data_IF_058450527967
#
_entry.id   IF_058450527967
#
_cell.length_a   1.000
_cell.length_b   1.000
_cell.length_c   1.000
_cell.angle_alpha   90.00
_cell.angle_beta   90.00
_cell.angle_gamma   90.00
#
_symmetry.space_group_name_H-M   'P 1'
#
loop_
_entity.id
_entity.type
_entity.pdbx_description
1 polymer ?
#
# COMPACT_ATOMS: atom_id res chain seq x y z
N UNK A 1 27.02 6.78 22.78
CA UNK A 1 26.59 7.98 21.90
C UNK A 1 25.44 7.23 21.06
N UNK A 2 24.39 8.12 21.43
CA UNK A 2 22.50 7.97 20.75
C UNK A 2 22.74 8.19 19.68
N UNK A 3 22.81 8.31 18.10
CA UNK A 3 22.22 9.32 17.36
C UNK A 3 20.89 9.90 17.37
N UNK A 4 20.65 10.86 17.28
CA UNK A 4 19.04 11.17 17.66
C UNK A 4 17.86 10.35 16.51
N UNK A 5 17.64 9.88 17.19
CA UNK A 5 16.18 9.06 16.27
C UNK A 5 15.01 9.64 15.18
N UNK A 6 15.20 10.80 15.20
CA UNK A 6 14.63 12.13 14.12
C UNK A 6 15.23 13.23 14.30
N UNK A 7 16.64 12.96 13.22
CA UNK A 7 17.57 14.54 12.75
C UNK A 7 17.05 15.68 12.19
N UNK A 8 16.13 15.03 11.48
CA UNK A 8 15.17 16.19 10.96
C UNK A 8 13.70 16.67 10.83
N UNK A 9 13.06 16.33 11.88
CA UNK A 9 11.78 16.19 12.12
C UNK A 9 11.57 17.88 12.78
N UNK A 10 11.10 18.32 12.51
CA UNK A 10 10.56 19.71 12.60
C UNK A 10 9.12 20.20 12.48
N UNK A 11 8.36 21.38 13.30
CA UNK A 11 6.96 21.92 12.97
C UNK A 11 5.60 20.64 13.09
N UNK A 12 5.82 19.70 14.18
CA UNK A 12 4.47 18.85 14.44
C UNK A 12 4.40 19.38 16.65
N UNK A 13 3.40 19.45 16.87
CA UNK A 13 2.80 19.36 17.84
C UNK A 13 2.00 18.12 18.24
N UNK A 14 1.96 17.38 19.52
CA UNK A 14 1.34 16.07 19.86
C UNK A 14 0.83 16.70 21.04
N UNK A 15 -0.73 17.09 20.76
CA UNK A 15 -1.61 17.48 21.78
C UNK A 15 -2.40 16.45 22.38
N UNK A 16 -2.21 16.13 23.73
CA UNK A 16 -3.02 14.56 24.31
C UNK A 16 -3.25 13.49 23.88
N UNK A 17 -2.29 12.55 22.92
CA UNK A 17 -1.79 11.88 21.97
C UNK A 17 -0.71 10.94 22.62
N UNK A 18 -1.18 9.68 22.67
CA UNK A 18 0.75 9.16 22.76
C UNK A 18 1.51 8.41 21.46
N UNK A 19 2.48 8.89 21.41
CA UNK A 19 3.73 8.61 20.39
C UNK A 19 4.40 7.24 20.77
N UNK A 20 4.18 5.99 19.68
CA UNK A 20 4.98 4.97 20.05
C UNK A 20 5.76 4.55 18.76
N UNK A 21 6.82 4.85 19.24
CA UNK A 21 8.37 4.40 18.13
C UNK A 21 8.50 3.00 18.42
N UNK A 22 7.59 2.22 16.90
CA UNK A 22 7.37 0.86 16.72
C UNK A 22 9.04 0.43 16.48
N UNK A 23 9.84 -0.73 17.20
CA UNK A 23 10.97 -1.26 16.70
C UNK A 23 10.73 -2.41 16.14
N UNK A 24 11.55 -2.83 15.14
CA UNK A 24 11.44 -3.76 14.35
C UNK A 24 10.97 -5.20 15.27
N UNK A 25 11.64 -5.51 16.52
CA UNK A 25 10.67 -6.36 17.23
C UNK A 25 9.02 -5.97 17.56
N UNK A 26 9.15 -5.27 17.94
CA UNK A 26 7.59 -5.03 18.36
C UNK A 26 6.69 -5.17 16.78
N UNK A 27 7.12 -4.34 15.93
CA UNK A 27 6.07 -5.07 14.56
C UNK A 27 5.88 -6.61 14.10
N UNK A 28 7.51 -7.42 14.69
CA UNK A 28 7.00 -8.99 14.63
C UNK A 28 5.94 -9.26 15.43
N UNK A 29 5.87 -8.46 16.89
CA UNK A 29 4.71 -8.90 17.58
C UNK A 29 3.04 -8.69 16.94
N UNK A 30 3.38 -7.43 16.75
CA UNK A 30 2.26 -6.93 15.76
C UNK A 30 1.48 -7.79 14.76
N UNK A 31 2.79 -8.23 13.45
CA UNK A 31 2.34 -8.89 13.22
C UNK A 31 1.68 -10.14 13.46
N UNK A 32 2.34 -10.82 14.29
CA UNK A 32 2.02 -12.60 14.82
C UNK A 32 0.06 -11.81 15.91
N UNK A 33 0.26 -10.89 16.48
CA UNK A 33 -1.12 -10.27 16.74
C UNK A 33 -2.20 -10.51 15.79
N UNK A 34 -1.95 -9.68 14.77
CA UNK A 34 -2.75 -9.27 13.63
C UNK A 34 -3.06 -11.10 13.07
N UNK A 35 -2.09 -11.92 12.98
CA UNK A 35 -2.31 -12.98 12.65
C UNK A 35 -3.36 -12.91 10.57
N UNK A 36 -2.57 -12.08 10.35
CA UNK A 36 -2.66 -11.97 9.00
C UNK A 36 -2.91 -12.73 7.82
N UNK A 37 -3.66 -13.26 7.23
CA UNK A 37 -3.51 -14.00 6.19
C UNK A 37 -2.76 -13.76 4.95
N UNK A 38 -1.75 -14.61 4.65
CA UNK A 38 -0.55 -14.54 3.66
C UNK A 38 -1.21 -14.29 2.40
N UNK A 39 -1.47 -12.78 1.90
CA UNK A 39 -1.91 -12.46 0.44
C UNK A 39 -1.04 -12.38 -0.56
N UNK A 40 -0.23 -13.71 -0.30
CA UNK A 40 1.16 -13.72 -1.43
C UNK A 40 0.29 -14.66 -2.14
N UNK A 41 -0.51 -15.72 -2.06
CA UNK A 41 -0.85 -16.79 -2.76
C UNK A 41 -1.89 -16.24 -4.13
N UNK A 42 -2.42 -14.95 -3.65
CA UNK A 42 -3.33 -14.17 -4.42
C UNK A 42 -3.01 -13.62 -5.46
N UNK A 43 -1.82 -12.65 -4.77
CA UNK A 43 -0.62 -11.77 -5.45
C UNK A 43 0.00 -12.48 -7.00
N UNK A 44 0.76 -13.87 -6.39
CA UNK A 44 1.01 -15.12 -7.69
C UNK A 44 0.29 -15.27 -8.45
N UNK A 45 -0.91 -15.60 -7.76
CA UNK A 45 -2.49 -15.79 -9.23
C UNK A 45 -2.72 -15.19 -9.73
N UNK A 46 -2.55 -13.58 -8.99
CA UNK A 46 -3.11 -12.26 -9.84
C UNK A 46 -1.95 -11.97 -11.01
N UNK A 47 0.04 -12.29 -10.73
CA UNK A 47 0.34 -12.17 -11.74
C UNK A 47 0.51 -13.27 -12.88
N UNK A 48 0.27 -14.67 -12.65
CA UNK A 48 -0.07 -15.79 -13.28
C UNK A 48 -0.94 -15.90 -14.24
N UNK A 49 -2.22 -15.19 -13.71
CA UNK A 49 -3.36 -15.18 -14.39
C UNK A 49 -3.63 -14.16 -15.14
N UNK A 50 -2.67 -12.62 -15.13
CA UNK A 50 -2.70 -12.02 -15.85
C UNK A 50 -2.89 -11.68 -17.06
N UNK A 51 -3.63 -11.74 -17.92
CA UNK A 51 -4.19 -11.40 -19.17
C UNK A 51 -2.99 -9.80 -19.75
N UNK A 52 -2.62 -10.09 -20.52
CA UNK A 52 -1.54 -8.51 -21.03
C UNK A 52 -2.96 -7.52 -21.56
N UNK A 53 -2.53 -6.40 -21.79
CA UNK A 53 -3.17 -5.33 -21.90
C UNK A 53 -4.85 -5.24 -20.43
N UNK A 54 -5.08 -5.78 -19.67
CA UNK A 54 -5.90 -5.73 -18.76
C UNK A 54 -5.41 -5.04 -17.70
N UNK A 55 -6.16 -4.84 -16.88
CA UNK A 55 -6.51 -3.73 -15.45
C UNK A 55 -5.30 -2.04 -15.98
N UNK A 56 -4.46 -1.98 -17.01
CA UNK A 56 -4.23 -0.65 -17.20
C UNK A 56 -4.99 0.44 -17.90
N UNK A 57 -6.20 0.15 -18.43
CA UNK A 57 -7.38 1.13 -18.55
C UNK A 57 -7.17 2.19 -17.08
N UNK A 58 -6.58 1.82 -16.04
CA UNK A 58 -6.91 2.70 -14.33
C UNK A 58 -5.81 3.53 -14.23
N UNK A 59 -4.69 3.33 -15.45
CA UNK A 59 -3.85 4.24 -15.47
C UNK A 59 -3.32 5.42 -16.37
N UNK A 60 -4.53 5.34 -17.06
CA UNK A 60 -5.11 6.32 -18.33
C UNK A 60 -6.40 7.56 -17.52
N UNK A 61 -6.94 7.47 -16.47
CA UNK A 61 -7.99 7.58 -15.68
C UNK A 61 -7.56 8.75 -14.62
N UNK A 62 -7.47 10.31 -15.20
CA UNK A 62 -6.93 11.62 -15.02
C UNK A 62 -7.35 11.59 -13.15
N UNK A 63 -8.58 10.61 -12.26
CA UNK A 63 -8.59 10.78 -11.08
C UNK A 63 -6.88 10.24 -10.21
N UNK A 64 -6.64 9.17 -11.30
CA UNK A 64 -5.57 8.09 -10.85
C UNK A 64 -4.36 8.95 -10.74
N UNK A 65 -4.35 9.78 -11.84
CA UNK A 65 -3.27 10.11 -12.27
C UNK A 65 -2.56 11.54 -10.93
N UNK A 66 -4.02 11.90 -11.11
CA UNK A 66 -3.99 13.03 -9.95
C UNK A 66 -3.38 12.57 -8.59
N UNK A 67 -3.70 11.56 -7.89
CA UNK A 67 -3.63 10.62 -7.01
C UNK A 67 -2.19 10.23 -6.84
N UNK A 68 -1.73 9.69 -7.77
CA UNK A 68 -0.14 9.46 -8.55
C UNK A 68 0.16 10.51 -7.74
N UNK A 69 0.19 11.88 -8.54
CA UNK A 69 1.45 12.77 -8.18
C UNK A 69 0.97 13.54 -6.54
N UNK A 70 0.05 13.83 -5.88
CA UNK A 70 -0.28 14.30 -5.02
C UNK A 70 -0.70 13.51 -3.75
N UNK A 71 -0.31 12.05 -4.05
CA UNK A 71 0.03 10.84 -2.48
C UNK A 71 -1.24 11.30 -1.96
N UNK A 72 -2.39 11.19 -2.04
CA UNK A 72 -3.69 10.90 -1.22
C UNK A 72 -4.58 9.82 -1.30
N UNK A 73 -5.45 9.56 -0.91
CA UNK A 73 -6.62 8.98 -0.77
C UNK A 73 -7.38 8.59 -2.31
N UNK A 74 -6.88 7.42 -2.78
CA UNK A 74 -8.06 6.73 -3.96
C UNK A 74 -8.99 6.01 -3.63
N UNK A 75 -10.32 5.95 -3.86
CA UNK A 75 -11.46 5.53 -3.62
C UNK A 75 -12.10 4.60 -5.29
N UNK A 76 -11.36 3.34 -5.12
CA UNK A 76 -12.60 2.40 -6.15
C UNK A 76 -13.40 1.83 -5.76
N UNK A 77 -14.52 2.19 -6.31
CA UNK A 77 -16.03 1.51 -6.14
C UNK A 77 -16.76 0.65 -7.02
N UNK A 78 -16.92 -0.09 -6.61
CA UNK A 78 -17.85 -1.34 -7.74
C UNK A 78 -18.36 -2.62 -6.86
N UNK A 79 -19.33 -3.20 -7.92
CA UNK A 79 -20.09 -4.59 -7.25
C UNK A 79 -19.25 -5.74 -6.26
N UNK A 80 -19.70 -6.42 -5.10
CA UNK A 80 -18.96 -7.27 -5.00
C UNK A 80 -18.80 -8.40 -6.13
N UNK A 81 -17.61 -8.62 -6.45
CA UNK A 81 -16.75 -9.91 -7.18
C UNK A 81 -16.28 -8.98 -8.13
N UNK A 82 -16.44 -8.15 -8.04
CA UNK A 82 -15.87 -7.37 -9.47
C UNK A 82 -14.64 -7.01 -9.88
N UNK A 83 -13.09 -7.73 -8.87
CA UNK A 83 -11.91 -7.67 -9.40
C UNK A 83 -11.01 -6.33 -8.43
N UNK A 84 -11.58 -5.65 -7.50
CA UNK A 84 -11.00 -4.58 -7.06
C UNK A 84 -9.69 -5.14 -6.17
N UNK A 85 -10.04 -6.21 -5.93
CA UNK A 85 -8.53 -6.96 -5.14
C UNK A 85 -7.48 -7.33 -6.35
N UNK A 86 -8.03 -7.93 -7.29
CA UNK A 86 -7.21 -7.82 -8.21
C UNK A 86 -6.79 -6.73 -9.00
N UNK A 87 -8.06 -6.14 -9.14
CA UNK A 87 -7.27 -5.07 -10.08
C UNK A 87 -5.87 -3.72 -8.84
N UNK A 88 -6.02 -3.71 -7.62
CA UNK A 88 -4.89 -3.42 -6.97
C UNK A 88 -3.26 -4.68 -7.11
N UNK A 89 -3.96 -5.84 -7.20
CA UNK A 89 -2.43 -6.72 -7.27
C UNK A 89 -2.09 -6.11 -8.47
N UNK A 90 -2.94 -6.35 -9.73
CA UNK A 90 -2.34 -5.90 -10.89
C UNK A 90 -1.82 -4.66 -11.34
N UNK A 91 -2.16 -3.65 -10.46
CA UNK A 91 -1.47 -2.49 -10.75
C UNK A 91 -0.07 -2.13 -9.91
N UNK A 92 -0.06 -2.82 -8.85
CA UNK A 92 1.45 -3.30 -7.78
C UNK A 92 2.44 -3.65 -8.93
N UNK A 93 1.86 -5.03 -9.42
CA UNK A 93 2.86 -5.39 -10.11
C UNK A 93 3.00 -4.73 -11.62
N UNK A 94 2.36 -3.95 -12.07
CA UNK A 94 2.62 -2.72 -13.02
C UNK A 94 3.39 -1.96 -12.51
N UNK A 95 3.47 -1.26 -11.70
CA UNK A 95 4.48 -0.29 -10.94
C UNK A 95 5.63 -0.78 -10.52
N UNK A 96 5.74 -1.91 -9.92
CA UNK A 96 7.00 -2.61 -9.52
C UNK A 96 7.98 -3.14 -10.76
N UNK A 97 7.31 -3.31 -11.74
CA UNK A 97 8.32 -3.67 -12.79
C UNK A 97 8.79 -2.43 -13.83
N UNK A 98 7.84 -1.45 -13.64
CA UNK A 98 8.13 0.05 -14.81
C UNK A 98 9.37 1.04 -14.10
N UNK A 99 10.31 0.43 -13.03
CA UNK A 99 11.40 0.64 -12.32
C UNK A 99 13.11 0.28 -12.95
#
# INVERSE_FOLDING_TARGET
MSAGMFPYASDFAIYGGNFTVITSNDSHKIHKWLNAPDCSANFVAAADNRCAGTCQWIFEVDKYKEWRSNHGILWIQGPAGSGKTFLMYVMTIITTHNH
#
